data_IF_940308421728
#
_entry.id   IF_940308421728
#
_cell.length_a   1.000
_cell.length_b   1.000
_cell.length_c   1.000
_cell.angle_alpha   90.00
_cell.angle_beta   90.00
_cell.angle_gamma   90.00
#
_symmetry.space_group_name_H-M   'P 1'
#
loop_
_entity.id
_entity.type
_entity.pdbx_description
1 polymer ?
#
# COMPACT_ATOMS: atom_id res chain seq x y z
N UNK A 1 6.92 -29.50 -1.86
CA UNK A 1 7.96 -30.06 -2.87
C UNK A 1 7.51 -29.70 -3.93
N UNK A 2 8.78 -28.85 -4.64
CA UNK A 2 8.38 -28.35 -6.29
C UNK A 2 9.14 -29.25 -7.51
N UNK A 3 8.47 -29.93 -7.96
CA UNK A 3 8.32 -30.36 -9.49
C UNK A 3 9.76 -30.99 -9.83
N UNK A 4 9.92 -30.47 -11.19
CA UNK A 4 11.40 -31.01 -11.96
C UNK A 4 12.23 -29.84 -11.44
N UNK A 5 13.68 -30.61 -11.16
CA UNK A 5 14.67 -29.36 -11.21
C UNK A 5 15.63 -29.03 -11.85
N UNK A 6 15.32 -29.39 -13.36
CA UNK A 6 16.01 -29.10 -14.24
C UNK A 6 15.76 -30.53 -15.47
N UNK A 7 16.48 -30.06 -16.40
CA UNK A 7 16.51 -30.59 -17.76
C UNK A 7 17.88 -31.73 -17.47
N UNK A 8 18.10 -33.03 -18.03
CA UNK A 8 18.93 -34.29 -18.33
C UNK A 8 20.42 -33.40 -18.73
N UNK A 9 21.60 -33.39 -18.19
CA UNK A 9 22.76 -32.82 -19.13
C UNK A 9 22.93 -31.27 -18.06
N UNK A 10 22.40 -30.51 -17.81
CA UNK A 10 22.62 -29.20 -16.87
C UNK A 10 22.85 -29.62 -15.74
N UNK A 11 24.00 -29.92 -15.39
CA UNK A 11 24.85 -30.52 -13.78
C UNK A 11 24.66 -29.62 -12.79
N UNK A 12 23.69 -28.42 -12.84
CA UNK A 12 23.44 -27.71 -11.40
C UNK A 12 21.89 -27.12 -12.00
N UNK A 13 21.13 -26.91 -10.61
CA UNK A 13 20.07 -26.33 -10.75
C UNK A 13 19.56 -24.75 -11.16
N UNK A 14 19.08 -24.49 -12.14
CA UNK A 14 18.71 -22.64 -12.92
C UNK A 14 18.33 -22.14 -11.85
N UNK A 15 18.95 -20.85 -11.18
CA UNK A 15 18.60 -20.30 -10.48
C UNK A 15 16.82 -19.16 -11.02
N UNK A 16 16.23 -19.84 -12.05
CA UNK A 16 14.83 -19.26 -12.82
C UNK A 16 14.31 -20.39 -11.83
N UNK A 17 14.26 -21.45 -11.40
CA UNK A 17 13.37 -22.78 -10.78
C UNK A 17 12.94 -21.84 -9.47
N UNK A 18 11.82 -22.23 -9.41
CA UNK A 18 11.21 -21.94 -8.08
C UNK A 18 12.15 -22.89 -6.81
N UNK A 19 11.91 -22.16 -5.93
CA UNK A 19 12.56 -22.64 -4.89
C UNK A 19 11.75 -21.91 -3.56
N UNK A 20 12.10 -22.36 -2.64
CA UNK A 20 11.83 -21.94 -1.25
C UNK A 20 12.51 -20.80 -0.53
N UNK A 21 11.99 -19.99 0.32
CA UNK A 21 12.94 -19.15 0.27
C UNK A 21 12.02 -17.56 0.99
N UNK A 22 12.62 -16.22 1.02
CA UNK A 22 12.09 -15.46 2.21
C UNK A 22 10.99 -14.76 1.35
N UNK A 23 9.79 -14.82 1.81
CA UNK A 23 8.68 -13.90 1.25
C UNK A 23 8.11 -12.88 2.05
N UNK A 24 8.49 -12.04 1.50
CA UNK A 24 7.63 -10.40 2.30
C UNK A 24 9.22 -9.75 2.43
N UNK A 25 8.66 -8.47 2.98
CA UNK A 25 9.82 -7.78 3.33
C UNK A 25 10.34 -6.94 2.44
N UNK A 26 9.86 -7.42 0.90
CA UNK A 26 10.96 -6.59 0.04
C UNK A 26 10.41 -5.55 -0.17
N UNK A 27 11.64 -4.80 -0.42
CA UNK A 27 11.07 -3.07 -0.78
C UNK A 27 10.91 -2.88 -2.27
N UNK A 28 9.33 -2.36 -2.25
CA UNK A 28 8.44 -2.31 -3.30
C UNK A 28 8.33 -0.85 -3.96
N UNK A 29 8.13 -0.43 -5.18
CA UNK A 29 7.70 1.05 -5.84
C UNK A 29 6.53 1.18 -6.20
N UNK A 30 5.29 1.68 -5.54
CA UNK A 30 4.53 1.90 -6.41
C UNK A 30 4.39 3.14 -7.04
N UNK A 31 3.83 3.10 -8.44
CA UNK A 31 3.50 4.38 -9.32
C UNK A 31 2.51 4.67 -9.51
N UNK A 32 2.00 6.68 -9.89
CA UNK A 32 1.08 7.09 -10.14
C UNK A 32 -0.22 6.89 -9.13
N UNK A 33 0.16 6.44 -8.00
CA UNK A 33 -0.69 6.78 -7.03
C UNK A 33 -1.47 8.23 -6.76
N UNK A 34 -3.11 8.39 -6.73
CA UNK A 34 -3.37 9.30 -6.79
C UNK A 34 -4.03 10.03 -5.24
N UNK A 35 -3.46 11.03 -5.00
CA UNK A 35 -3.73 11.64 -3.60
C UNK A 35 -5.28 12.56 -3.88
N UNK A 36 -5.99 12.54 -3.04
CA UNK A 36 -7.62 12.63 -2.97
C UNK A 36 -7.60 13.41 -1.76
N UNK A 37 -7.12 13.86 -0.81
CA UNK A 37 -7.26 14.79 0.20
C UNK A 37 -5.84 14.68 0.89
N UNK A 38 -5.22 16.19 1.20
CA UNK A 38 -4.61 16.31 1.92
C UNK A 38 -4.99 17.32 3.40
N UNK A 39 -5.13 17.22 4.64
CA UNK A 39 -5.83 17.66 5.37
C UNK A 39 -5.15 17.68 6.77
N UNK A 40 -5.75 18.28 7.70
CA UNK A 40 -5.72 18.35 9.42
C UNK A 40 -6.65 18.31 9.76
N UNK A 41 -6.29 17.59 11.08
CA UNK A 41 -7.62 16.36 11.86
C UNK A 41 -8.60 17.43 12.58
N UNK A 42 -8.25 19.05 12.63
CA UNK A 42 -8.82 19.94 12.86
C UNK A 42 -9.98 20.35 11.88
N UNK A 43 -9.71 20.12 10.88
CA UNK A 43 -10.43 20.62 9.30
C UNK A 43 -11.47 19.56 9.26
N UNK A 44 -11.19 18.71 8.85
CA UNK A 44 -12.15 17.02 8.42
C UNK A 44 -11.12 16.01 9.74
N UNK A 45 -12.18 15.30 10.07
CA UNK A 45 -11.48 14.30 11.20
C UNK A 45 -11.82 12.54 10.36
N UNK A 46 -10.89 11.83 10.14
CA UNK A 46 -10.80 10.57 9.41
C UNK A 46 -10.92 9.20 10.57
N UNK A 47 -10.61 9.73 11.75
CA UNK A 47 -10.44 8.55 12.30
C UNK A 47 -11.56 7.98 12.79
N UNK A 48 -11.93 6.44 12.14
CA UNK A 48 -13.15 6.29 12.26
C UNK A 48 -13.18 5.90 13.88
N UNK A 49 -14.80 5.85 14.57
CA UNK A 49 -15.03 5.19 15.74
C UNK A 49 -14.32 4.02 16.54
N UNK A 50 -13.53 4.44 17.72
CA UNK A 50 -12.99 3.37 18.28
C UNK A 50 -11.24 3.46 17.37
N UNK A 51 -11.01 4.02 16.48
CA UNK A 51 -9.60 4.02 15.96
C UNK A 51 -9.05 3.03 14.69
N UNK A 52 -8.16 3.57 14.19
CA UNK A 52 -7.59 2.91 12.68
C UNK A 52 -7.10 1.55 13.81
N UNK A 53 -7.76 0.47 13.38
CA UNK A 53 -6.87 -1.20 13.39
C UNK A 53 -5.15 -1.36 13.63
N UNK A 54 -4.54 -1.77 14.93
CA UNK A 54 -3.54 -1.70 14.80
C UNK A 54 -2.83 -0.18 14.61
N UNK A 55 -3.50 0.88 14.15
CA UNK A 55 -2.69 2.40 14.56
C UNK A 55 -2.99 3.17 15.75
N UNK A 56 -4.53 3.49 16.14
CA UNK A 56 -5.03 4.24 16.90
C UNK A 56 -5.69 5.61 15.86
N UNK A 57 -5.59 6.76 16.76
CA UNK A 57 -5.89 8.31 16.59
C UNK A 57 -4.80 8.71 15.37
N UNK A 58 -5.67 9.74 14.52
CA UNK A 58 -4.45 10.31 13.46
C UNK A 58 -4.42 11.93 13.92
N UNK A 59 -3.52 12.40 14.48
CA UNK A 59 -3.45 13.71 15.34
C UNK A 59 -2.59 14.49 14.57
N UNK A 60 -2.11 13.87 13.71
CA UNK A 60 -1.11 14.80 12.48
C UNK A 60 -1.64 15.06 11.06
N UNK A 61 -1.23 16.38 10.20
CA UNK A 61 -1.90 16.01 8.82
C UNK A 61 -1.73 15.10 8.13
N UNK A 62 -2.18 14.99 7.66
CA UNK A 62 -2.87 13.26 6.83
C UNK A 62 -3.12 13.86 5.52
N UNK A 63 -2.81 12.33 4.72
CA UNK A 63 -3.03 12.35 3.28
C UNK A 63 -4.28 11.26 2.97
N UNK A 64 -5.35 11.56 2.21
CA UNK A 64 -5.64 10.44 1.26
C UNK A 64 -5.78 9.51 0.22
N UNK A 65 -5.07 8.50 0.03
CA UNK A 65 -4.54 7.75 -1.59
C UNK A 65 -5.45 6.63 -1.54
N UNK A 66 -5.69 7.00 -3.16
CA UNK A 66 -6.45 5.79 -3.39
C UNK A 66 -6.03 4.94 -3.86
N UNK A 67 -6.34 3.69 -3.32
CA UNK A 67 -6.46 2.27 -3.33
C UNK A 67 -5.39 1.66 -2.11
N UNK A 68 -4.85 0.46 -2.27
CA UNK A 68 -3.83 0.10 -1.15
C UNK A 68 -2.13 0.93 -1.48
N UNK A 69 -1.62 0.52 -0.27
CA UNK A 69 0.15 1.36 0.12
C UNK A 69 0.66 -0.10 0.51
N UNK A 70 1.90 -0.37 0.07
CA UNK A 70 2.51 -1.32 0.44
C UNK A 70 3.09 -1.51 2.04
N UNK A 71 2.84 -2.37 2.07
CA UNK A 71 3.41 -2.89 4.10
C UNK A 71 1.97 -2.57 4.89
N UNK A 72 2.35 -2.86 6.18
CA UNK A 72 1.26 -3.37 7.71
C UNK A 72 1.37 -1.39 8.25
N UNK A 73 0.32 -1.44 8.51
CA UNK A 73 0.32 -0.23 9.47
C UNK A 73 0.98 -0.05 10.02
N UNK A 74 1.73 1.62 10.30
CA UNK A 74 2.48 2.13 11.16
C UNK A 74 4.05 2.04 10.35
N UNK A 75 3.87 1.02 9.45
CA UNK A 75 5.41 1.31 8.58
C UNK A 75 5.76 2.28 7.64
N UNK A 76 6.70 3.08 7.95
CA UNK A 76 7.22 4.11 7.27
C UNK A 76 7.11 4.04 5.51
N UNK A 77 5.99 4.83 4.83
CA UNK A 77 6.41 5.17 3.55
C UNK A 77 7.10 6.25 3.35
N UNK A 78 8.47 6.00 1.91
CA UNK A 78 8.83 7.45 1.06
C UNK A 78 8.15 7.43 0.08
N UNK A 79 7.53 8.68 0.24
CA UNK A 79 7.04 9.46 -1.54
C UNK A 79 7.97 10.07 -2.48
N UNK A 80 7.26 10.21 -3.40
CA UNK A 80 8.71 11.33 -4.68
C UNK A 80 7.35 11.45 -5.44
N UNK A 81 8.01 12.67 -6.27
CA UNK A 81 7.32 13.25 -7.32
C UNK A 81 7.11 12.06 -8.63
N UNK A 82 6.07 12.14 -9.47
CA UNK A 82 5.67 11.01 -10.48
C UNK A 82 6.79 11.36 -11.79
N UNK A 83 7.33 10.30 -11.95
CA UNK A 83 8.50 10.58 -13.31
C UNK A 83 7.88 9.94 -14.60
N UNK A 84 6.70 8.87 -14.44
CA UNK A 84 6.20 8.39 -15.51
C UNK A 84 5.02 9.28 -16.21
N UNK A 85 4.98 9.73 -17.24
CA UNK A 85 3.33 10.55 -17.58
C UNK A 85 2.04 9.71 -17.30
N UNK A 86 1.40 11.01 -16.87
CA UNK A 86 -0.12 10.05 -16.28
C UNK A 86 -1.37 10.94 -17.37
N UNK A 87 -2.11 10.23 -18.01
CA UNK A 87 -3.37 10.96 -18.33
C UNK A 87 -3.93 11.71 -17.46
N UNK A 88 -4.29 13.01 -17.52
CA UNK A 88 -5.18 13.51 -16.69
C UNK A 88 -6.37 13.06 -16.62
N UNK A 89 -6.49 13.35 -15.15
CA UNK A 89 -7.74 12.97 -14.35
C UNK A 89 -8.34 13.55 -13.81
N UNK A 90 -10.25 13.60 -13.95
CA UNK A 90 -11.13 14.69 -13.71
C UNK A 90 -10.54 14.99 -11.83
N UNK A 91 -11.00 16.40 -11.78
CA UNK A 91 -11.25 16.32 -10.04
C UNK A 91 -12.06 15.65 -9.43
N UNK A 92 -11.46 15.27 -8.31
CA UNK A 92 -12.54 14.56 -7.33
C UNK A 92 -13.12 15.24 -6.39
N UNK A 93 -14.12 15.30 -6.13
CA UNK A 93 -14.62 15.58 -5.03
C UNK A 93 -15.28 14.68 -4.03
N UNK A 94 -14.67 14.92 -3.09
CA UNK A 94 -14.47 13.64 -2.00
C UNK A 94 -16.48 14.15 -1.13
N UNK A 95 -17.82 13.71 -1.24
CA UNK A 95 -18.31 14.01 -0.87
C UNK A 95 -19.11 13.17 0.37
N UNK A 96 -18.49 12.42 0.78
CA UNK A 96 -18.51 11.46 1.94
C UNK A 96 -17.17 10.66 2.37
N UNK A 97 -17.24 10.20 3.57
CA UNK A 97 -16.09 9.42 3.88
C UNK A 97 -16.76 8.81 5.21
N UNK A 98 -16.36 7.00 5.06
CA UNK A 98 -16.73 6.74 6.46
C UNK A 98 -15.89 6.51 7.63
N UNK A 99 -16.51 7.16 8.95
CA UNK A 99 -15.94 7.39 9.92
C UNK A 99 -16.21 5.99 10.93
N UNK A 100 -17.26 5.23 9.90
CA UNK A 100 -17.89 3.95 11.17
C UNK A 100 -16.65 2.87 11.45
N UNK A 101 -16.79 2.55 12.81
CA UNK A 101 -15.64 1.56 13.48
C UNK A 101 -15.21 0.37 12.47
N UNK A 102 -14.50 -0.17 12.31
CA UNK A 102 -13.92 -0.81 11.56
C UNK A 102 -13.31 -1.85 12.72
N UNK A 103 -13.73 -2.01 13.68
CA UNK A 103 -13.66 -3.50 14.40
C UNK A 103 -15.23 -3.79 14.70
N UNK A 104 -15.40 -5.44 14.04
CA UNK A 104 -16.15 -6.08 13.80
C UNK A 104 -17.36 -5.14 13.04
N UNK A 105 -18.30 -5.87 12.49
CA UNK A 105 -19.07 -5.70 10.99
C UNK A 105 -19.34 -3.88 11.33
#
# INVERSE_FOLDING_TARGET
QGGNMGDFGTRYVRKTIRQAGQVGYHNRTELNKRILRISNPGESDITPAGGFLKYGEVTNPYMIIQGSLPGPSKRMLRFRDAIRPRPAKPEVDITYVSTSSKQGA
#
